data_IF_904973446745
#
_entry.id   IF_904973446745
#
_cell.length_a   1.000
_cell.length_b   1.000
_cell.length_c   1.000
_cell.angle_alpha   90.00
_cell.angle_beta   90.00
_cell.angle_gamma   90.00
#
_symmetry.space_group_name_H-M   'P 1'
#
loop_
_entity.id
_entity.type
_entity.pdbx_description
1 polymer ?
#
# COMPACT_ATOMS: atom_id res chain seq x y z
N UNK A 1 8.41 -22.34 6.48
CA UNK A 1 8.57 -21.13 5.06
C UNK A 1 7.49 -21.02 3.92
N UNK A 2 7.16 -22.40 3.66
CA UNK A 2 5.93 -22.47 2.86
C UNK A 2 4.47 -21.74 3.07
N UNK A 3 4.11 -21.00 4.46
CA UNK A 3 2.47 -20.42 4.90
C UNK A 3 3.62 -18.62 4.66
N UNK A 4 3.98 -18.49 4.92
CA UNK A 4 4.76 -16.95 4.54
C UNK A 4 4.65 -16.45 3.25
N UNK A 5 5.11 -17.98 1.76
CA UNK A 5 4.85 -17.74 0.76
C UNK A 5 3.45 -17.71 -0.03
N UNK A 6 2.83 -18.36 0.43
CA UNK A 6 1.42 -18.62 0.28
C UNK A 6 0.46 -17.60 1.01
N UNK A 7 0.88 -16.55 1.63
CA UNK A 7 -0.34 -15.19 2.15
C UNK A 7 0.88 -14.26 1.13
N UNK A 8 1.51 -14.00 0.94
CA UNK A 8 2.62 -13.21 -0.59
C UNK A 8 1.61 -13.20 -1.90
N UNK A 9 1.81 -14.52 -2.09
CA UNK A 9 0.82 -14.89 -3.45
C UNK A 9 -0.19 -14.41 -3.14
N UNK A 10 -1.16 -14.70 -2.12
CA UNK A 10 -2.42 -14.20 -2.35
C UNK A 10 -2.58 -12.46 -2.01
N UNK A 11 -1.88 -12.06 -1.51
CA UNK A 11 -1.28 -10.55 -1.39
C UNK A 11 -2.00 -9.84 -2.74
N UNK A 12 -0.26 -10.83 -4.04
CA UNK A 12 -0.37 -10.54 -5.33
C UNK A 12 -1.93 -10.55 -5.92
N UNK A 13 -2.91 -11.47 -5.44
CA UNK A 13 -4.54 -11.56 -6.06
C UNK A 13 -5.14 -9.69 -5.52
N UNK A 14 -4.88 -9.01 -5.16
CA UNK A 14 -5.27 -7.88 -5.27
C UNK A 14 -4.61 -6.65 -6.50
N UNK A 15 -3.80 -7.42 -6.77
CA UNK A 15 -3.19 -6.86 -8.25
C UNK A 15 -3.71 -6.97 -9.03
N UNK A 16 -5.17 -7.29 -9.51
CA UNK A 16 -6.35 -7.15 -9.98
C UNK A 16 -7.22 -6.03 -10.08
N UNK A 17 -6.58 -5.21 -8.82
CA UNK A 17 -7.10 -4.49 -9.03
C UNK A 17 -7.13 -3.07 -9.50
N UNK A 18 -5.39 -2.98 -10.16
CA UNK A 18 -4.69 -2.47 -11.54
C UNK A 18 -5.66 -2.53 -12.50
N UNK A 19 -6.52 -3.36 -13.07
CA UNK A 19 -6.76 -4.08 -13.90
C UNK A 19 -8.23 -2.60 -14.10
N UNK A 20 -8.64 -2.19 -12.67
CA UNK A 20 -9.55 -1.24 -12.79
C UNK A 20 -9.17 -0.61 -13.27
N UNK A 21 -7.73 0.00 -13.58
CA UNK A 21 -7.25 1.27 -14.26
C UNK A 21 -7.67 1.14 -15.90
N UNK A 22 -7.63 -0.41 -16.12
CA UNK A 22 -7.57 -0.65 -17.59
C UNK A 22 -8.88 -0.67 -17.85
N UNK A 23 -10.11 -0.26 -17.29
CA UNK A 23 -11.64 0.30 -17.00
C UNK A 23 -11.53 1.31 -18.24
N UNK A 24 -10.55 2.16 -18.61
CA UNK A 24 -10.73 3.10 -19.47
C UNK A 24 -11.76 3.38 -20.06
N UNK A 25 -12.47 2.26 -20.97
CA UNK A 25 -13.29 2.55 -21.88
C UNK A 25 -14.63 2.69 -21.53
N UNK A 26 -15.05 1.91 -20.21
CA UNK A 26 -15.97 1.69 -19.47
C UNK A 26 -16.10 3.42 -18.67
N UNK A 27 -14.91 3.65 -18.57
CA UNK A 27 -14.74 5.16 -17.53
C UNK A 27 -15.14 5.99 -18.26
N UNK A 28 -15.05 6.37 -19.65
CA UNK A 28 -15.67 7.03 -20.56
C UNK A 28 -16.83 7.01 -20.77
N UNK A 29 -17.24 6.00 -21.03
CA UNK A 29 -19.03 5.36 -21.49
C UNK A 29 -19.79 5.71 -20.71
N UNK A 30 -19.37 5.92 -19.33
CA UNK A 30 -20.26 6.30 -18.10
C UNK A 30 -19.78 7.67 -17.67
N UNK A 31 -19.00 8.30 -17.49
CA UNK A 31 -18.58 9.71 -17.97
C UNK A 31 -19.64 10.29 -18.56
N UNK A 32 -19.73 10.02 -19.88
CA UNK A 32 -20.42 10.45 -21.50
C UNK A 32 -22.10 10.57 -20.98
N UNK A 33 -22.12 9.47 -19.77
CA UNK A 33 -23.81 9.37 -19.46
C UNK A 33 -24.15 10.38 -18.22
N UNK A 34 -23.08 10.96 -17.77
CA UNK A 34 -23.60 11.57 -16.85
C UNK A 34 -23.32 13.70 -17.52
N UNK A 35 -24.54 13.76 -16.94
CA UNK A 35 -25.06 15.35 -17.37
C UNK A 35 -24.47 15.93 -16.54
N UNK A 36 -24.31 15.86 -14.95
CA UNK A 36 -24.38 16.90 -14.23
C UNK A 36 -22.56 16.63 -13.70
N UNK A 37 -22.32 17.85 -13.48
CA UNK A 37 -20.88 18.60 -13.17
C UNK A 37 -20.60 17.75 -12.34
N UNK A 38 -20.90 17.86 -11.24
CA UNK A 38 -21.12 17.44 -9.75
C UNK A 38 -20.45 16.06 -9.18
N UNK A 39 -21.34 15.23 -10.38
CA UNK A 39 -21.03 14.06 -10.37
C UNK A 39 -20.10 13.17 -11.05
N UNK A 40 -19.73 13.67 -11.97
CA UNK A 40 -18.45 13.90 -12.92
C UNK A 40 -17.19 13.91 -12.06
N UNK A 41 -17.39 15.26 -10.99
CA UNK A 41 -16.27 15.29 -9.91
C UNK A 41 -16.49 14.27 -9.06
N UNK A 42 -17.68 13.81 -8.34
CA UNK A 42 -17.36 12.87 -7.28
C UNK A 42 -16.86 11.65 -8.16
N UNK A 43 -16.81 11.21 -9.47
CA UNK A 43 -16.34 9.86 -9.91
C UNK A 43 -14.92 9.88 -10.13
N UNK A 44 -14.22 11.64 -10.16
CA UNK A 44 -13.23 11.18 -10.66
C UNK A 44 -12.37 11.55 -9.35
N UNK A 45 -12.84 11.83 -8.58
CA UNK A 45 -12.11 12.05 -7.03
C UNK A 45 -12.24 10.63 -6.44
N UNK A 46 -13.17 9.93 -6.12
CA UNK A 46 -13.17 8.26 -6.38
C UNK A 46 -12.37 7.85 -6.53
N UNK A 47 -12.13 7.59 -8.40
CA UNK A 47 -11.32 7.17 -9.23
C UNK A 47 -9.78 7.41 -8.47
N UNK A 48 -9.75 8.42 -7.77
CA UNK A 48 -7.89 9.00 -7.58
C UNK A 48 -8.19 8.34 -6.26
N UNK A 49 -8.95 8.33 -5.28
CA UNK A 49 -9.12 7.51 -4.40
C UNK A 49 -8.56 6.20 -3.92
N UNK A 50 -9.52 5.68 -4.66
CA UNK A 50 -8.96 4.00 -5.20
C UNK A 50 -7.74 3.53 -5.68
N UNK A 51 -7.08 4.52 -6.54
CA UNK A 51 -6.15 4.41 -6.95
C UNK A 51 -4.54 4.45 -6.15
N UNK A 52 -5.21 5.61 -4.93
CA UNK A 52 -4.19 5.75 -3.94
C UNK A 52 -4.07 4.51 -2.90
N UNK A 53 -5.52 3.66 -2.29
CA UNK A 53 -5.42 2.90 -1.88
C UNK A 53 -4.74 1.93 -2.69
N UNK A 54 -5.32 1.56 -3.32
CA UNK A 54 -4.26 0.05 -4.40
C UNK A 54 -2.91 0.38 -4.23
N UNK A 55 -2.25 1.44 -4.45
CA UNK A 55 -1.10 1.92 -4.61
C UNK A 55 -0.33 1.56 -3.65
N UNK A 56 -0.57 2.08 -2.04
CA UNK A 56 -0.82 1.87 -0.61
C UNK A 56 -0.51 0.66 -0.19
N UNK A 57 -1.64 -0.48 -0.84
CA UNK A 57 -1.88 -1.72 -0.33
C UNK A 57 -0.78 -2.46 -1.13
N UNK A 58 -0.15 -2.23 -2.35
CA UNK A 58 1.33 -2.72 -2.10
C UNK A 58 2.73 -2.09 -1.55
N UNK A 59 2.99 -1.20 -1.41
CA UNK A 59 3.82 -0.74 -0.79
C UNK A 59 3.67 -1.24 0.95
N UNK A 60 2.36 -1.30 1.70
CA UNK A 60 2.34 -2.15 2.74
C UNK A 60 2.85 -3.51 2.62
N UNK A 61 2.31 -4.13 1.53
CA UNK A 61 2.64 -5.29 1.27
C UNK A 61 4.11 -5.78 0.78
N UNK A 62 4.60 -4.89 0.37
CA UNK A 62 6.21 -4.67 0.42
C UNK A 62 6.98 -4.36 1.60
N UNK A 63 6.29 -3.34 2.35
CA UNK A 63 6.76 -3.19 3.55
C UNK A 63 6.98 -4.58 4.63
N UNK A 64 5.81 -4.79 4.39
CA UNK A 64 5.40 -6.67 5.46
C UNK A 64 6.42 -7.75 4.75
N UNK A 65 6.78 -7.73 3.74
CA UNK A 65 7.50 -8.92 3.05
C UNK A 65 9.09 -8.27 3.24
N UNK A 66 9.32 -7.23 3.71
CA UNK A 66 10.66 -6.77 4.14
C UNK A 66 10.75 -7.14 5.08
N UNK A 67 10.64 -7.14 5.80
CA UNK A 67 10.57 -7.33 7.49
C UNK A 67 10.40 -9.43 7.46
N UNK A 68 9.96 -9.56 7.04
CA UNK A 68 9.41 -11.26 6.67
C UNK A 68 11.01 -11.78 6.28
N UNK A 69 11.42 -10.68 5.35
CA UNK A 69 12.67 -11.67 4.19
C UNK A 69 14.18 -11.58 4.74
N UNK A 70 13.71 -10.37 5.76
CA UNK A 70 15.55 -9.70 6.64
C UNK A 70 15.63 -10.68 7.82
N UNK A 71 16.11 -12.05 7.33
CA UNK A 71 16.12 -13.36 8.01
C UNK A 71 17.56 -13.08 8.81
N UNK A 72 18.30 -12.12 8.06
CA UNK A 72 19.80 -11.75 9.07
C UNK A 72 20.01 -10.86 9.62
N UNK A 73 18.71 -9.54 9.43
CA UNK A 73 18.56 -8.68 10.46
C UNK A 73 18.19 -8.84 12.07
N UNK A 74 18.76 -8.65 13.14
CA UNK A 74 18.24 -8.74 14.32
C UNK A 74 17.11 -7.96 14.66
N UNK A 75 17.00 -7.01 14.07
CA UNK A 75 16.08 -6.27 14.04
C UNK A 75 15.08 -5.10 13.18
N UNK A 76 13.80 -5.55 13.14
CA UNK A 76 12.85 -5.16 11.93
C UNK A 76 12.08 -4.79 12.55
N UNK A 77 11.43 -4.06 11.28
CA UNK A 77 9.75 -2.74 12.13
C UNK A 77 8.84 -4.00 12.87
N UNK A 78 8.85 -4.73 12.24
CA UNK A 78 8.12 -5.87 12.89
C UNK A 78 8.35 -6.49 14.29
N UNK A 79 10.02 -6.49 14.60
CA UNK A 79 10.33 -7.31 15.65
C UNK A 79 9.98 -5.83 16.72
N UNK A 80 10.46 -4.63 16.33
CA UNK A 80 10.61 -3.32 17.37
C UNK A 80 9.27 -3.20 17.72
N UNK A 81 8.13 -3.31 16.87
CA UNK A 81 6.46 -2.92 17.31
C UNK A 81 6.22 -4.25 18.20
N UNK A 82 6.94 -5.16 18.35
CA UNK A 82 6.30 -6.49 19.02
C UNK A 82 4.80 -7.00 18.21
N UNK A 83 5.20 -6.81 17.16
CA UNK A 83 4.26 -7.14 16.05
C UNK A 83 4.47 -8.71 15.59
N UNK A 84 5.03 -9.46 15.66
CA UNK A 84 5.89 -10.68 15.40
C UNK A 84 4.65 -11.38 15.35
N UNK A 85 3.93 -12.06 16.67
CA UNK A 85 3.58 -12.73 17.11
C UNK A 85 2.05 -12.57 16.53
N UNK A 86 1.53 -10.88 16.82
CA UNK A 86 -0.02 -10.37 16.19
C UNK A 86 -0.42 -11.51 14.83
N UNK A 87 -2.08 -11.12 15.07
CA UNK A 87 -2.87 -11.48 14.33
C UNK A 87 -2.40 -10.64 12.90
N UNK A 88 -2.91 -11.31 11.77
CA UNK A 88 -2.53 -10.78 10.20
C UNK A 88 -3.20 -9.69 10.22
N UNK A 89 -4.22 -9.13 10.23
CA UNK A 89 -5.25 -8.15 10.74
C UNK A 89 -4.29 -6.47 11.10
N UNK A 90 -3.62 -7.26 12.16
CA UNK A 90 -3.06 -5.84 13.19
C UNK A 90 -1.88 -5.80 11.98
N UNK A 91 -1.13 -6.78 11.85
CA UNK A 91 -0.09 -6.65 11.15
C UNK A 91 0.35 -5.87 9.89
N UNK A 92 -0.73 -5.81 9.15
CA UNK A 92 -1.60 -6.03 7.75
C UNK A 92 -2.32 -4.14 8.13
N UNK A 93 -3.09 -4.22 8.76
CA UNK A 93 -3.25 -2.54 9.48
C UNK A 93 -2.45 -1.71 9.82
N UNK A 94 -1.27 -2.11 10.37
CA UNK A 94 0.02 -1.34 10.62
C UNK A 94 0.86 -0.80 9.47
N UNK A 95 1.16 -1.81 8.63
CA UNK A 95 1.79 -1.69 7.07
C UNK A 95 1.31 -0.90 6.46
N UNK A 96 -0.14 -1.17 6.51
CA UNK A 96 -0.98 -0.31 5.49
C UNK A 96 -1.16 1.37 5.79
N UNK A 97 -1.28 1.79 7.24
CA UNK A 97 -1.07 2.70 7.91
C UNK A 97 0.23 3.65 7.62
N UNK A 98 1.60 2.65 7.48
CA UNK A 98 3.05 2.79 7.10
C UNK A 98 2.70 3.72 6.14
N UNK A 99 2.03 2.85 5.18
CA UNK A 99 2.49 3.16 3.94
C UNK A 99 1.30 4.41 3.43
N UNK A 100 0.13 4.98 4.26
CA UNK A 100 -0.35 5.61 4.13
C UNK A 100 0.59 7.53 4.27
N UNK A 101 0.69 6.94 5.79
CA UNK A 101 1.57 8.25 5.99
C UNK A 101 2.92 9.03 5.19
N UNK A 102 3.64 7.83 4.19
CA UNK A 102 4.53 8.26 3.80
C UNK A 102 3.79 9.38 2.11
N UNK A 103 2.60 9.09 1.85
CA UNK A 103 1.55 10.16 0.73
C UNK A 103 1.22 11.24 1.40
N UNK A 104 0.66 11.25 2.93
CA UNK A 104 0.51 12.60 3.37
C UNK A 104 0.81 12.76 4.93
N UNK A 105 1.94 13.21 5.19
CA UNK A 105 2.68 13.14 6.22
C UNK A 105 1.58 13.31 7.54
N UNK A 106 1.90 11.75 8.29
CA UNK A 106 1.20 12.30 9.11
C UNK A 106 1.92 11.32 10.62
N UNK A 107 1.37 11.73 11.60
CA UNK A 107 2.28 10.43 12.72
C UNK A 107 2.19 9.26 12.53
N UNK A 108 3.03 8.39 12.93
CA UNK A 108 3.19 6.98 12.99
C UNK A 108 4.31 6.92 13.74
N UNK A 109 4.39 5.75 14.46
CA UNK A 109 5.27 5.21 15.09
C UNK A 109 6.16 4.08 15.02
N UNK A 110 5.88 3.67 13.51
CA UNK A 110 6.62 2.38 12.66
C UNK A 110 7.83 3.20 11.95
N UNK A 111 9.19 3.13 12.18
CA UNK A 111 10.37 3.39 11.65
C UNK A 111 10.76 2.10 11.07
N UNK A 112 12.10 2.61 10.04
CA UNK A 112 12.52 1.94 9.35
C UNK A 112 13.61 1.30 10.65
N UNK A 113 14.13 -0.27 10.91
CA UNK A 113 14.78 -0.40 12.01
C UNK A 113 16.18 -0.98 11.06
N UNK A 114 16.42 -1.42 10.03
CA UNK A 114 17.39 -1.98 9.12
C UNK A 114 17.84 -0.98 8.14
N UNK A 115 19.08 -1.50 7.67
CA UNK A 115 19.51 -0.59 6.23
C UNK A 115 18.69 -0.75 5.14
N UNK A 116 17.79 -2.06 4.67
CA UNK A 116 16.98 -2.38 3.91
C UNK A 116 15.48 -1.57 4.09
N UNK A 117 14.97 -1.82 4.81
CA UNK A 117 13.73 -0.89 5.21
C UNK A 117 14.28 0.55 5.17
N UNK A 118 15.47 0.96 5.79
CA UNK A 118 15.73 2.56 5.13
C UNK A 118 16.02 3.11 3.83
N UNK A 119 16.11 1.79 3.06
CA UNK A 119 16.73 2.01 1.51
C UNK A 119 15.27 2.37 1.08
N UNK A 120 14.26 1.70 1.59
CA UNK A 120 13.02 1.26 0.77
C UNK A 120 12.11 2.63 1.16
N UNK A 121 11.99 3.13 2.34
CA UNK A 121 11.25 3.99 3.44
C UNK A 121 11.69 5.27 2.53
N UNK A 122 13.16 5.61 2.10
CA UNK A 122 13.49 6.20 1.18
C UNK A 122 12.85 6.14 -0.22
N UNK A 123 12.86 5.57 -1.04
CA UNK A 123 12.22 4.96 -2.26
C UNK A 123 10.70 5.74 -2.20
N UNK A 124 10.34 4.85 -1.40
CA UNK A 124 8.56 5.03 -0.93
C UNK A 124 8.71 7.05 -1.04
N UNK A 125 9.56 7.32 -0.20
CA UNK A 125 8.80 8.86 0.02
C UNK A 125 9.63 9.38 -1.09
N UNK A 126 10.38 9.47 -1.73
CA UNK A 126 10.32 10.41 -2.87
C UNK A 126 9.37 9.85 -3.91
N UNK A 127 9.29 8.65 -4.39
CA UNK A 127 7.66 8.15 -4.72
C UNK A 127 6.49 8.55 -4.63
N UNK A 128 6.09 8.83 -3.39
CA UNK A 128 4.91 9.69 -3.00
C UNK A 128 5.13 11.52 -3.28
N UNK A 129 6.17 12.04 -3.03
CA UNK A 129 6.27 13.49 -3.38
C UNK A 129 6.77 13.59 -4.95
N UNK A 130 6.92 12.53 -5.71
CA UNK A 130 6.44 12.65 -7.18
C UNK A 130 5.18 12.81 -7.78
N UNK A 131 4.41 11.65 -7.00
CA UNK A 131 2.86 11.40 -7.81
C UNK A 131 2.22 11.94 -6.76
N UNK A 132 2.07 13.04 -6.14
CA UNK A 132 1.47 13.52 -5.02
C UNK A 132 2.08 15.18 -4.80
#
# INVERSE_FOLDING_TARGET
DNLRFIKIIRLGRMARLVRIMKLSDIKNSVLYRLTSGTMILAFKITGMVMAILALNHYVACMWYALALFNTTADKTWLKEMDLVDAGFKTQYFAALHWALTQFSPATNNIAPQNFAERIFAIIVVLFAMIVF
#
